data_IF_635314233452
#
_entry.id   IF_635314233452
#
_cell.length_a   1.000
_cell.length_b   1.000
_cell.length_c   1.000
_cell.angle_alpha   90.00
_cell.angle_beta   90.00
_cell.angle_gamma   90.00
#
_symmetry.space_group_name_H-M   'P 1'
#
loop_
_entity.id
_entity.type
_entity.pdbx_description
1 polymer ?
#
# COMPACT_ATOMS: atom_id res chain seq x y z
N UNK A 1 53.16 -20.88 -6.70
CA UNK A 1 52.40 -20.37 -6.00
C UNK A 1 51.63 -19.74 -4.88
N UNK A 2 53.04 -18.91 -4.74
CA UNK A 2 52.58 -17.91 -3.89
C UNK A 2 52.11 -16.60 -5.18
N UNK A 3 51.99 -16.54 -5.84
CA UNK A 3 51.72 -15.08 -6.57
C UNK A 3 49.76 -15.91 -7.19
N UNK A 4 49.60 -17.08 -6.93
CA UNK A 4 48.02 -16.73 -7.60
C UNK A 4 47.11 -17.25 -6.02
N UNK A 5 47.89 -16.74 -5.04
CA UNK A 5 47.34 -16.57 -3.47
C UNK A 5 47.42 -15.07 -3.09
N UNK A 6 48.70 -14.36 -3.87
CA UNK A 6 47.82 -13.30 -3.78
C UNK A 6 47.15 -12.62 -4.56
N UNK A 7 46.78 -13.06 -5.75
CA UNK A 7 45.61 -12.77 -6.76
C UNK A 7 44.24 -12.72 -6.06
N UNK A 8 44.38 -13.92 -5.79
CA UNK A 8 42.94 -14.46 -4.59
C UNK A 8 42.81 -13.56 -3.58
N UNK A 9 44.03 -12.78 -2.86
CA UNK A 9 43.86 -12.37 -1.48
C UNK A 9 43.90 -10.80 -1.60
N UNK A 10 44.16 -10.41 -2.43
CA UNK A 10 43.87 -8.79 -3.16
C UNK A 10 41.76 -9.02 -3.41
N UNK A 11 41.68 -9.54 -2.55
CA UNK A 11 40.46 -9.66 -2.51
C UNK A 11 40.10 -7.49 -1.84
N UNK A 12 39.76 -6.80 -2.94
CA UNK A 12 39.96 -5.41 -2.69
C UNK A 12 38.83 -4.80 -1.89
N UNK A 13 39.33 -4.83 -0.08
CA UNK A 13 38.12 -4.31 0.77
C UNK A 13 37.50 -3.55 0.77
N UNK A 14 38.28 -2.41 0.31
CA UNK A 14 38.29 -1.03 -0.14
C UNK A 14 37.06 -0.70 -1.08
N UNK A 15 37.00 -1.82 -2.19
CA UNK A 15 36.11 -1.29 -3.25
C UNK A 15 34.80 -2.48 -2.62
N UNK A 16 34.61 -3.43 -1.93
CA UNK A 16 33.88 -4.22 -1.40
C UNK A 16 33.19 -3.11 -0.32
N UNK A 17 33.84 -2.19 0.50
CA UNK A 17 33.34 -1.16 1.25
C UNK A 17 32.86 -0.18 0.78
N UNK A 18 33.30 0.53 -0.39
CA UNK A 18 32.63 1.54 -0.76
C UNK A 18 31.26 1.20 -1.90
N UNK A 19 31.16 -0.40 -2.20
CA UNK A 19 29.78 -0.75 -2.81
C UNK A 19 28.65 -0.78 -1.83
N UNK A 20 29.27 -1.80 -0.47
CA UNK A 20 28.12 -2.08 0.66
C UNK A 20 27.65 -1.11 1.45
N UNK A 21 28.91 -0.12 1.70
CA UNK A 21 28.74 0.94 2.19
C UNK A 21 27.05 1.97 2.31
N UNK A 22 26.89 2.25 0.80
CA UNK A 22 25.82 3.25 0.36
C UNK A 22 24.27 1.95 0.48
N UNK A 23 24.77 0.85 0.34
CA UNK A 23 23.46 -0.12 0.57
C UNK A 23 23.20 -0.47 1.80
N UNK A 24 23.90 -0.57 2.92
CA UNK A 24 23.67 -0.69 4.15
C UNK A 24 23.14 0.56 4.31
N UNK A 25 23.82 1.86 4.28
CA UNK A 25 22.99 3.05 4.90
C UNK A 25 21.76 3.50 4.33
N UNK A 26 21.22 3.04 3.15
CA UNK A 26 19.68 3.07 2.42
C UNK A 26 19.25 2.12 3.23
N UNK A 27 19.84 0.95 3.50
CA UNK A 27 18.88 0.01 4.30
C UNK A 27 18.32 0.44 5.36
N UNK A 28 19.35 1.36 6.13
CA UNK A 28 19.20 1.72 7.73
C UNK A 28 17.76 2.78 7.53
N UNK A 29 18.61 3.66 6.73
CA UNK A 29 17.34 4.72 6.03
C UNK A 29 15.85 4.25 5.93
N UNK A 30 15.69 3.05 4.99
CA UNK A 30 14.69 2.72 4.61
C UNK A 30 13.79 2.08 6.09
N UNK A 31 14.79 1.46 6.70
CA UNK A 31 13.98 0.55 7.90
C UNK A 31 13.49 1.95 8.92
N UNK A 32 14.32 2.81 8.95
CA UNK A 32 13.96 4.13 9.60
C UNK A 32 12.46 4.77 9.08
N UNK A 33 12.48 4.74 8.10
CA UNK A 33 11.45 5.53 7.47
C UNK A 33 10.38 4.87 7.54
N UNK A 34 10.19 3.15 7.49
CA UNK A 34 9.10 2.50 7.40
C UNK A 34 9.08 2.72 9.21
N UNK A 35 9.40 2.46 10.05
CA UNK A 35 9.47 2.89 11.60
C UNK A 35 8.22 3.61 11.70
N UNK A 36 8.63 5.08 10.96
CA UNK A 36 8.08 6.30 11.51
C UNK A 36 6.76 6.12 10.32
N UNK A 37 6.73 5.89 9.21
CA UNK A 37 5.18 5.58 8.84
C UNK A 37 4.76 4.64 9.60
N UNK A 38 5.01 3.44 9.53
CA UNK A 38 4.20 2.59 10.59
C UNK A 38 3.56 3.02 12.04
N UNK A 39 4.54 4.08 12.66
CA UNK A 39 4.03 4.62 14.02
C UNK A 39 3.23 5.51 13.54
N UNK A 40 3.04 6.44 12.35
CA UNK A 40 2.42 7.35 11.93
C UNK A 40 0.95 6.73 11.95
N UNK A 41 0.42 5.48 11.21
CA UNK A 41 -0.14 4.65 10.82
C UNK A 41 -0.75 4.53 11.73
N UNK A 42 -0.34 3.43 12.95
CA UNK A 42 -0.60 2.87 13.96
C UNK A 42 -1.61 4.39 14.95
N UNK A 43 -0.85 5.38 15.12
CA UNK A 43 -1.29 6.64 15.57
C UNK A 43 -2.84 7.07 14.53
N UNK A 44 -2.73 6.73 13.56
CA UNK A 44 -4.03 7.50 13.04
C UNK A 44 -5.13 6.91 13.06
N UNK A 45 -4.65 5.28 13.32
CA UNK A 45 -5.55 3.61 13.21
C UNK A 45 -6.09 3.76 14.52
N UNK A 46 -5.72 3.80 15.57
CA UNK A 46 -6.13 4.09 16.79
C UNK A 46 -7.28 5.04 17.38
N UNK A 47 -6.91 5.94 16.72
CA UNK A 47 -8.56 7.43 17.13
C UNK A 47 -9.59 7.17 16.46
N UNK A 48 -9.15 6.17 15.47
CA UNK A 48 -10.63 5.58 14.59
C UNK A 48 -11.57 4.21 15.35
N UNK A 49 -12.63 4.26 15.73
CA UNK A 49 -13.42 2.97 16.03
C UNK A 49 -13.50 1.81 15.04
N UNK A 50 -12.62 1.59 14.38
CA UNK A 50 -12.43 0.58 13.47
C UNK A 50 -11.98 -0.89 14.62
N UNK A 51 -12.49 -1.89 13.72
CA UNK A 51 -12.67 -3.20 14.77
C UNK A 51 -10.85 -3.51 14.55
N UNK A 52 -10.85 -4.54 15.48
CA UNK A 52 -9.25 -5.15 15.18
C UNK A 52 -8.96 -5.29 14.15
N UNK A 53 -9.55 -6.62 13.66
CA UNK A 53 -9.35 -7.14 12.11
C UNK A 53 -9.06 -6.33 11.28
N UNK A 54 -9.94 -5.09 10.73
CA UNK A 54 -9.35 -4.05 9.82
C UNK A 54 -7.94 -3.38 10.08
N UNK A 55 -7.54 -3.09 11.57
CA UNK A 55 -6.86 -2.24 12.14
C UNK A 55 -5.22 -3.25 11.10
N UNK A 56 -5.78 -4.65 11.77
CA UNK A 56 -4.69 -5.89 11.71
C UNK A 56 -3.99 -5.84 10.08
N UNK A 57 -4.95 -6.32 9.14
CA UNK A 57 -4.98 -5.64 8.17
C UNK A 57 -4.77 -4.81 7.19
N UNK A 58 -5.26 -3.43 7.62
CA UNK A 58 -4.43 -2.42 7.01
C UNK A 58 -3.03 -2.55 7.28
N UNK A 59 -2.90 -2.32 8.72
CA UNK A 59 -1.10 -2.10 8.95
C UNK A 59 -0.38 -3.21 8.50
N UNK A 60 -0.57 -4.74 7.87
CA UNK A 60 -0.02 -5.49 7.65
C UNK A 60 0.28 -5.66 6.23
N UNK A 61 -1.03 -4.83 5.36
CA UNK A 61 -1.11 -4.30 4.07
C UNK A 61 -0.02 -3.16 3.68
N UNK A 62 0.28 -2.02 4.38
CA UNK A 62 1.17 -0.97 4.39
C UNK A 62 2.50 -1.17 4.91
N UNK A 63 2.75 -2.50 5.54
CA UNK A 63 4.07 -3.26 5.93
C UNK A 63 4.40 -3.63 4.91
N UNK A 64 3.68 -4.77 4.25
CA UNK A 64 4.26 -5.40 2.94
C UNK A 64 4.47 -4.80 1.49
N UNK A 65 4.09 -3.50 1.13
CA UNK A 65 4.33 -2.79 0.33
C UNK A 65 5.33 -1.84 0.57
N UNK A 66 5.26 -1.53 1.99
CA UNK A 66 6.95 -0.83 2.63
C UNK A 66 8.27 -1.79 2.09
N UNK A 67 8.21 -2.60 2.68
CA UNK A 67 8.56 -3.79 2.54
C UNK A 67 9.45 -4.06 0.56
N UNK A 68 8.55 -4.03 0.10
CA UNK A 68 8.82 -4.52 -1.07
C UNK A 68 9.06 -3.33 -1.79
N UNK A 69 9.17 -2.11 -1.55
CA UNK A 69 9.81 -1.01 -2.23
C UNK A 69 10.89 -0.92 -1.80
N UNK A 70 11.59 -1.37 -0.28
CA UNK A 70 12.51 -1.23 0.37
C UNK A 70 13.74 -2.42 -0.05
N UNK A 71 12.81 -3.69 -1.09
CA UNK A 71 13.39 -4.43 -1.69
C UNK A 71 13.61 -4.15 -2.86
N UNK A 72 12.73 -3.40 -3.88
CA UNK A 72 13.25 -3.20 -4.98
C UNK A 72 14.72 -2.15 -4.97
N UNK A 73 14.29 -1.08 -3.97
CA UNK A 73 15.48 0.06 -3.91
C UNK A 73 17.53 -0.27 -3.65
N UNK A 74 16.84 -1.39 -2.77
CA UNK A 74 18.10 -2.22 -2.63
C UNK A 74 18.40 -3.31 -4.04
N UNK A 75 17.35 -3.59 -4.56
CA UNK A 75 17.79 -4.63 -5.82
C UNK A 75 18.04 -3.64 -6.75
N UNK A 76 17.99 -2.23 -6.65
CA UNK A 76 18.34 -1.64 -8.20
C UNK A 76 19.87 -1.47 -8.00
N UNK A 77 20.03 -0.56 -6.43
CA UNK A 77 21.31 -0.73 -6.05
C UNK A 77 22.77 -1.75 -6.00
N UNK A 78 22.05 -2.65 -6.34
CA UNK A 78 22.78 -4.10 -6.73
C UNK A 78 22.95 -4.38 -8.14
N UNK A 79 22.63 -3.60 -8.96
CA UNK A 79 22.45 -3.31 -10.49
C UNK A 79 21.20 -4.89 -11.07
N UNK A 80 19.91 -5.67 -10.17
CA UNK A 80 19.39 -6.15 -10.92
C UNK A 80 18.33 -5.47 -11.67
N UNK A 81 17.99 -6.42 -12.90
CA UNK A 81 17.12 -6.20 -13.59
C UNK A 81 15.60 -5.88 -12.95
N UNK A 82 15.45 -4.59 -12.55
CA UNK A 82 13.93 -4.53 -11.18
C UNK A 82 12.73 -4.47 -12.23
N UNK A 83 13.23 -4.09 -13.82
CA UNK A 83 11.88 -3.44 -14.86
C UNK A 83 11.10 -5.19 -14.88
N UNK A 84 11.36 -5.95 -14.86
CA UNK A 84 10.46 -7.12 -15.24
C UNK A 84 9.69 -7.37 -13.78
N UNK A 85 10.66 -6.97 -12.52
CA UNK A 85 9.21 -6.81 -11.64
C UNK A 85 8.82 -6.21 -11.13
N UNK A 86 9.08 -4.66 -12.15
CA UNK A 86 7.95 -3.79 -11.86
C UNK A 86 6.45 -3.90 -12.62
N UNK A 87 7.09 -4.79 -13.94
CA UNK A 87 6.23 -4.73 -15.15
C UNK A 87 5.29 -5.79 -14.52
N UNK A 88 5.52 -6.83 -13.60
CA UNK A 88 4.72 -7.95 -13.34
C UNK A 88 3.61 -7.68 -11.95
N UNK A 89 4.12 -6.87 -10.91
CA UNK A 89 3.79 -6.45 -10.19
C UNK A 89 2.83 -5.27 -10.81
N UNK A 90 2.75 -4.31 -11.50
CA UNK A 90 1.87 -3.51 -12.33
C UNK A 90 0.63 -4.16 -12.55
N UNK A 91 0.90 -5.16 -13.42
CA UNK A 91 -0.12 -6.24 -13.94
C UNK A 91 -1.10 -6.75 -12.86
N UNK A 92 -0.17 -7.36 -11.48
CA UNK A 92 -1.00 -7.75 -10.37
C UNK A 92 -2.15 -6.57 -10.00
N UNK A 93 -1.50 -5.55 -9.82
CA UNK A 93 -1.72 -3.89 -9.20
C UNK A 93 -3.18 -3.95 -10.01
N UNK A 94 -2.88 -3.66 -11.21
CA UNK A 94 -4.19 -3.57 -11.94
C UNK A 94 -5.61 -4.64 -12.16
N UNK A 95 -4.88 -5.70 -11.93
CA UNK A 95 -5.84 -6.61 -11.26
C UNK A 95 -6.80 -6.58 -10.49
N UNK A 96 -6.17 -6.23 -9.28
CA UNK A 96 -6.42 -5.97 -7.74
C UNK A 96 -7.62 -4.75 -7.89
N UNK A 97 -6.87 -3.59 -8.48
CA UNK A 97 -7.78 -2.52 -8.75
C UNK A 97 -8.92 -2.71 -9.67
N UNK A 98 -8.95 -3.61 -10.67
CA UNK A 98 -10.02 -3.92 -10.92
C UNK A 98 -10.96 -4.70 -10.64
N UNK A 99 -10.45 -5.57 -9.75
CA UNK A 99 -11.16 -6.27 -8.71
C UNK A 99 -11.87 -5.60 -7.67
N UNK A 100 -11.41 -4.40 -7.16
CA UNK A 100 -12.08 -3.94 -5.95
C UNK A 100 -13.06 -2.50 -6.74
N UNK A 101 -12.85 -2.54 -7.98
CA UNK A 101 -13.59 -1.01 -8.78
C UNK A 101 -14.98 -0.73 -8.55
N UNK A 102 -16.09 -1.73 -8.03
CA UNK A 102 -17.26 -1.85 -7.59
C UNK A 102 -17.62 -0.77 -6.45
N UNK A 103 -16.50 -1.64 -5.91
CA UNK A 103 -16.27 -1.08 -4.05
C UNK A 103 -16.36 0.09 -3.84
N UNK A 104 -15.28 0.63 -4.63
CA UNK A 104 -14.82 1.67 -4.51
C UNK A 104 -15.22 2.68 -5.24
N UNK A 105 -16.28 2.51 -6.27
CA UNK A 105 -17.17 3.54 -7.10
C UNK A 105 -18.60 3.61 -6.19
N UNK A 106 -18.92 2.41 -5.37
CA UNK A 106 -20.16 2.71 -4.48
C UNK A 106 -19.56 3.52 -3.60
N UNK A 107 -18.50 3.54 -2.78
CA UNK A 107 -17.98 4.45 -1.84
C UNK A 107 -18.01 5.54 -2.42
N UNK A 108 -17.41 6.25 -3.38
CA UNK A 108 -17.52 7.46 -3.85
C UNK A 108 -18.72 7.89 -4.05
N UNK A 109 -19.89 7.52 -4.95
CA UNK A 109 -21.37 7.31 -5.22
C UNK A 109 -21.91 8.07 -3.25
N UNK A 110 -21.54 6.76 -2.15
CA UNK A 110 -22.18 7.35 -1.09
C UNK A 110 -21.73 8.83 -0.58
N UNK A 111 -20.07 8.50 -0.38
CA UNK A 111 -19.47 10.35 -0.31
C UNK A 111 -20.55 11.41 -0.99
N UNK A 112 -20.33 11.14 -2.24
CA UNK A 112 -21.13 12.45 -3.30
C UNK A 112 -22.72 12.54 -2.54
N UNK A 113 -23.19 11.13 -2.23
CA UNK A 113 -24.95 11.66 -1.76
C UNK A 113 -24.73 11.97 -0.49
N UNK A 114 -23.85 11.70 0.32
CA UNK A 114 -23.57 12.36 1.68
C UNK A 114 -23.39 13.90 1.85
N UNK A 115 -22.44 14.90 0.53
CA UNK A 115 -21.87 16.11 0.59
C UNK A 115 -23.23 16.86 0.09
N UNK A 116 -23.34 16.41 -1.07
CA UNK A 116 -24.60 16.94 -2.10
C UNK A 116 -25.74 16.89 -1.69
N UNK A 117 -26.74 15.54 -0.70
CA UNK A 117 -27.98 15.83 -0.14
C UNK A 117 -28.75 15.53 -1.59
N UNK A 118 -28.41 14.90 -2.21
CA UNK A 118 -29.31 15.17 -3.59
C UNK A 118 -30.80 14.59 -3.05
N UNK A 119 -31.04 13.42 -1.84
CA UNK A 119 -32.35 13.25 -0.99
C UNK A 119 -31.59 13.03 0.37
N UNK A 120 -32.94 13.23 1.24
CA UNK A 120 -32.64 12.90 2.76
C UNK A 120 -33.36 11.91 3.45
N UNK A 121 -33.00 11.23 4.64
CA UNK A 121 -33.70 10.58 5.26
C UNK A 121 -35.02 10.93 5.32
N UNK A 122 -36.24 10.29 5.15
CA UNK A 122 -37.52 10.31 4.73
C UNK A 122 -38.09 10.58 3.74
N UNK A 123 -37.25 10.63 2.40
CA UNK A 123 -37.68 11.03 1.15
C UNK A 123 -38.13 9.96 0.61
N UNK A 124 -39.21 9.90 -0.33
CA UNK A 124 -39.19 8.66 -0.98
C UNK A 124 -38.62 8.93 -2.58
N UNK A 125 -37.52 7.53 -3.26
CA UNK A 125 -36.89 7.74 -4.07
C UNK A 125 -37.21 6.68 -4.89
N UNK A 126 -37.04 6.58 -5.94
CA UNK A 126 -36.81 5.38 -7.19
C UNK A 126 -35.38 5.37 -8.03
N UNK A 127 -35.19 4.16 -7.79
CA UNK A 127 -33.52 4.57 -8.38
C UNK A 127 -33.18 2.58 -8.43
N UNK A 128 -33.05 2.35 -9.69
CA UNK A 128 -32.22 0.69 -9.66
C UNK A 128 -32.95 0.02 -9.66
N UNK A 129 -34.49 -0.01 -10.01
CA UNK A 129 -35.28 -0.65 -10.19
C UNK A 129 -35.93 -1.25 -8.58
N UNK A 130 -35.62 -0.31 -7.72
CA UNK A 130 -36.59 -0.32 -6.64
C UNK A 130 -36.91 1.02 -6.18
N UNK A 131 -38.16 1.37 -5.43
CA UNK A 131 -38.60 1.93 -5.01
C UNK A 131 -38.69 1.77 -2.98
N UNK A 132 -38.48 3.35 -2.59
CA UNK A 132 -39.22 3.28 -0.74
C UNK A 132 -38.84 4.48 -0.43
N UNK A 133 -38.77 4.68 0.90
CA UNK A 133 -38.96 5.77 1.55
C UNK A 133 -37.44 5.15 2.36
N UNK A 134 -36.42 6.61 2.21
CA UNK A 134 -34.84 6.32 2.47
C UNK A 134 -35.27 6.31 4.21
N UNK A 135 -34.33 4.81 4.75
CA UNK A 135 -34.48 5.21 5.94
C UNK A 135 -32.56 5.46 6.51
N UNK A 136 -31.68 5.04 5.97
CA UNK A 136 -30.18 5.51 5.69
C UNK A 136 -29.34 5.55 4.74
N UNK A 137 -28.57 6.40 4.87
CA UNK A 137 -27.91 6.50 4.00
C UNK A 137 -26.10 6.27 4.10
N UNK A 138 -25.69 5.43 3.97
CA UNK A 138 -24.47 4.78 4.42
C UNK A 138 -23.32 4.68 3.51
N UNK A 139 -21.88 4.81 3.42
CA UNK A 139 -20.89 5.13 2.57
C UNK A 139 -20.99 4.27 1.31
N UNK A 140 -21.10 3.04 1.33
CA UNK A 140 -21.46 2.13 0.37
C UNK A 140 -23.32 1.82 -0.05
N UNK A 141 -24.34 2.17 0.51
CA UNK A 141 -24.97 1.84 0.33
C UNK A 141 -26.51 2.59 1.11
N UNK A 142 -27.48 3.22 0.58
CA UNK A 142 -28.75 3.29 1.10
C UNK A 142 -29.58 2.07 1.34
N UNK A 143 -30.28 2.59 2.61
CA UNK A 143 -31.43 1.21 2.94
C UNK A 143 -32.56 2.14 2.84
N UNK A 144 -33.57 1.28 1.82
CA UNK A 144 -35.24 1.84 1.84
C UNK A 144 -36.03 1.14 2.80
N UNK A 145 -36.86 1.38 2.91
CA UNK A 145 -38.35 0.96 3.51
C UNK A 145 -39.38 0.47 2.23
#
# INVERSE_FOLDING_TARGET
MEDFFKEYMNFDLGKIVEQLLPIVLVFVVCMLAIKVIMSAVKRGIKKTKLEKGLHTFIENTIKVILYFIMVLIIADMLNIPINSLIATFSVVGLAASLAIQDSLSNLASGIMILVTHPFKCGDYIEGAGTSGTVRSINFTHTVLL
#
